data_IF_003734584791
#
_entry.id   IF_003734584791
#
_cell.length_a   1.000
_cell.length_b   1.000
_cell.length_c   1.000
_cell.angle_alpha   90.00
_cell.angle_beta   90.00
_cell.angle_gamma   90.00
#
_symmetry.space_group_name_H-M   'P 1'
#
loop_
_entity.id
_entity.type
_entity.pdbx_description
1 polymer ?
#
# COMPACT_ATOMS: atom_id res chain seq x y z
N UNK A 1 -27.27 -11.66 -2.52
CA UNK A 1 -27.38 -12.69 -1.26
C UNK A 1 -25.67 -12.36 -0.64
N UNK A 2 -25.92 -11.55 0.35
CA UNK A 2 -24.70 -11.78 1.19
C UNK A 2 -23.64 -12.68 1.35
N UNK A 3 -22.47 -12.81 0.96
CA UNK A 3 -22.10 -14.33 1.64
C UNK A 3 -21.27 -14.01 2.51
N UNK A 4 -21.86 -14.55 3.39
CA UNK A 4 -21.44 -15.29 4.87
C UNK A 4 -20.24 -16.38 4.93
N UNK A 5 -19.60 -16.06 5.85
CA UNK A 5 -18.21 -17.02 6.04
C UNK A 5 -18.41 -17.37 7.35
N UNK A 6 -18.67 -18.39 7.68
CA UNK A 6 -18.47 -19.46 8.94
C UNK A 6 -17.24 -19.93 9.69
N UNK A 7 -16.82 -19.18 10.77
CA UNK A 7 -14.93 -19.22 11.07
C UNK A 7 -15.85 -19.88 12.28
N UNK A 8 -14.75 -20.79 12.75
CA UNK A 8 -15.03 -21.63 13.88
C UNK A 8 -13.43 -21.45 14.35
N UNK A 9 -13.68 -20.36 15.52
CA UNK A 9 -12.82 -20.21 16.47
C UNK A 9 -11.93 -21.02 17.59
N UNK A 10 -10.85 -21.33 17.66
CA UNK A 10 -10.20 -21.98 18.78
C UNK A 10 -10.88 -22.20 19.86
N UNK A 11 -12.11 -21.95 20.27
CA UNK A 11 -12.72 -21.67 21.64
C UNK A 11 -13.85 -22.74 20.74
N UNK A 12 -14.19 -23.29 19.50
CA UNK A 12 -15.33 -24.19 19.18
C UNK A 12 -16.43 -23.38 18.98
N UNK A 13 -16.42 -21.93 18.97
CA UNK A 13 -17.39 -21.25 18.66
C UNK A 13 -17.55 -21.14 17.62
N UNK A 14 -18.44 -20.92 16.38
CA UNK A 14 -18.80 -20.51 15.26
C UNK A 14 -19.53 -19.10 15.08
N UNK A 15 -18.49 -17.91 14.89
CA UNK A 15 -18.61 -16.82 14.13
C UNK A 15 -18.74 -16.40 12.72
N UNK A 16 -19.73 -15.75 12.52
CA UNK A 16 -20.25 -15.42 11.16
C UNK A 16 -19.88 -14.46 10.82
N UNK A 17 -19.49 -13.82 9.54
CA UNK A 17 -18.72 -13.16 9.17
C UNK A 17 -19.43 -12.77 7.63
N UNK A 18 -19.73 -11.32 7.61
CA UNK A 18 -20.27 -10.63 6.30
C UNK A 18 -18.96 -10.35 5.58
N UNK A 19 -18.41 -11.23 4.46
CA UNK A 19 -18.03 -10.92 3.47
C UNK A 19 -18.01 -9.85 2.98
N UNK A 20 -17.07 -8.48 3.05
CA UNK A 20 -17.49 -7.43 1.95
C UNK A 20 -17.28 -7.97 0.62
N UNK A 21 -18.24 -7.08 -0.51
CA UNK A 21 -18.30 -7.27 -1.44
C UNK A 21 -17.37 -6.63 -2.20
N UNK A 22 -17.42 -7.16 -3.89
CA UNK A 22 -16.32 -6.92 -4.96
C UNK A 22 -15.64 -5.65 -4.94
N UNK A 23 -17.23 -4.74 -4.55
CA UNK A 23 -17.22 -3.60 -5.01
C UNK A 23 -16.20 -2.64 -3.85
N UNK A 24 -16.80 -3.00 -2.39
CA UNK A 24 -16.11 -2.28 -1.11
C UNK A 24 -14.76 -2.65 -1.49
N UNK A 25 -14.21 -3.84 -1.74
CA UNK A 25 -12.60 -4.30 -1.93
C UNK A 25 -12.27 -3.60 -3.20
N UNK A 26 -12.89 -3.16 -3.92
CA UNK A 26 -11.92 -2.26 -5.39
C UNK A 26 -11.90 -0.95 -4.09
N UNK A 27 -13.21 -0.47 -4.36
CA UNK A 27 -13.07 1.11 -3.78
C UNK A 27 -12.26 1.49 -2.35
N UNK A 28 -11.95 0.41 -1.46
CA UNK A 28 -10.55 0.68 -0.28
C UNK A 28 -9.43 0.24 -0.97
N UNK A 29 -9.49 -0.31 -1.74
CA UNK A 29 -8.27 -0.45 -3.09
C UNK A 29 -7.67 0.92 -3.69
N UNK A 30 -8.36 1.53 -4.21
CA UNK A 30 -8.69 2.82 -4.98
C UNK A 30 -8.63 3.71 -3.81
N UNK A 31 -8.85 4.02 -2.95
CA UNK A 31 -8.76 4.87 -1.94
C UNK A 31 -7.26 4.72 -1.44
N UNK A 32 -6.87 3.45 -1.24
CA UNK A 32 -5.11 3.49 -0.57
C UNK A 32 -3.93 3.51 -2.00
N UNK A 33 -4.49 3.52 -2.95
CA UNK A 33 -4.16 4.05 -4.34
C UNK A 33 -3.65 5.40 -4.59
N UNK A 34 -5.04 6.12 -4.47
CA UNK A 34 -4.74 7.12 -4.60
C UNK A 34 -3.96 7.98 -3.36
N UNK A 35 -4.21 7.48 -1.94
CA UNK A 35 -3.31 8.36 -0.72
C UNK A 35 -1.73 7.42 -1.44
N UNK A 36 -1.34 6.53 -1.65
CA UNK A 36 -0.17 6.39 -2.34
C UNK A 36 0.19 6.88 -3.24
N UNK A 37 -0.75 7.64 -4.26
CA UNK A 37 0.07 8.28 -5.79
C UNK A 37 0.54 10.06 -4.87
N UNK A 38 -0.67 10.44 -4.06
CA UNK A 38 -0.70 11.79 -3.62
C UNK A 38 0.85 11.71 -2.83
N UNK A 39 1.03 10.65 -1.67
CA UNK A 39 2.65 10.51 -1.09
C UNK A 39 3.46 10.48 -2.72
N UNK A 40 4.06 9.73 -3.00
CA UNK A 40 4.54 9.61 -4.20
C UNK A 40 4.67 11.18 -4.90
N UNK A 41 3.48 11.40 -5.19
CA UNK A 41 3.65 12.79 -5.97
C UNK A 41 4.24 13.91 -5.08
N UNK A 42 3.81 13.82 -3.80
CA UNK A 42 3.62 15.23 -2.66
C UNK A 42 5.31 14.92 -2.70
N UNK A 43 6.27 13.96 -2.17
CA UNK A 43 7.42 13.53 -1.97
C UNK A 43 8.33 14.13 -2.61
N UNK A 44 7.91 13.47 -4.25
CA UNK A 44 8.78 13.54 -5.40
C UNK A 44 9.00 15.38 -5.94
N UNK A 45 7.66 16.02 -5.38
CA UNK A 45 7.28 17.42 -5.80
C UNK A 45 8.64 18.20 -4.28
N UNK A 46 8.42 17.74 -3.19
CA UNK A 46 8.95 18.46 -2.07
C UNK A 46 10.83 17.67 -2.46
N UNK A 47 11.02 16.82 -2.90
CA UNK A 47 12.38 16.62 -3.55
C UNK A 47 12.58 17.74 -4.84
N UNK A 48 11.80 17.74 -5.74
CA UNK A 48 12.32 18.57 -6.43
C UNK A 48 12.34 20.59 -5.87
N UNK A 49 11.84 20.56 -5.12
CA UNK A 49 11.50 22.35 -4.28
C UNK A 49 12.79 22.11 -3.84
N UNK A 50 13.31 21.40 -2.70
CA UNK A 50 14.35 21.48 -2.04
C UNK A 50 15.65 21.50 -3.20
N UNK A 51 15.61 20.26 -4.59
CA UNK A 51 17.01 21.05 -5.82
C UNK A 51 16.95 22.09 -6.55
N UNK A 52 15.50 22.66 -6.44
CA UNK A 52 15.62 24.17 -6.73
C UNK A 52 16.18 25.27 -5.80
N UNK A 53 15.89 25.07 -4.78
CA UNK A 53 15.72 26.20 -3.54
C UNK A 53 17.53 26.17 -3.64
N UNK A 54 18.29 24.81 -3.95
CA UNK A 54 20.07 24.70 -3.58
C UNK A 54 20.49 25.42 -4.89
N UNK A 55 19.91 25.17 -5.98
CA UNK A 55 20.29 25.90 -7.40
C UNK A 55 20.16 27.20 -7.25
N UNK A 56 19.20 27.76 -6.72
CA UNK A 56 19.39 29.16 -6.38
C UNK A 56 20.39 30.24 -5.61
N UNK A 57 21.02 29.74 -4.83
CA UNK A 57 22.06 29.79 -3.88
C UNK A 57 23.36 30.24 -4.99
N UNK A 58 23.49 29.51 -6.40
CA UNK A 58 24.27 30.29 -7.29
C UNK A 58 26.25 30.07 -7.11
N UNK A 59 26.21 29.62 -5.96
CA UNK A 59 27.70 29.67 -5.97
C UNK A 59 28.17 28.13 -6.75
N UNK A 60 29.67 28.83 -6.86
CA UNK A 60 30.51 27.37 -7.40
C UNK A 60 30.38 25.73 -6.58
N UNK A 61 30.62 26.28 -5.36
CA UNK A 61 30.36 25.38 -4.18
C UNK A 61 28.61 24.78 -3.78
N UNK A 62 27.92 25.62 -4.08
CA UNK A 62 26.40 25.23 -4.51
C UNK A 62 26.59 24.10 -5.10
N UNK A 63 26.54 23.83 -6.23
CA UNK A 63 26.61 23.65 -7.73
C UNK A 63 27.31 22.10 -7.64
N UNK A 64 28.53 22.27 -7.17
CA UNK A 64 29.49 21.26 -6.94
C UNK A 64 28.25 20.25 -5.72
N UNK A 65 27.95 20.49 -4.56
CA UNK A 65 26.96 20.01 -3.51
C UNK A 65 25.78 19.70 -4.60
N UNK A 66 25.12 20.68 -4.79
CA UNK A 66 23.64 20.17 -6.06
C UNK A 66 24.18 18.59 -6.99
N UNK A 67 25.29 18.52 -7.75
CA UNK A 67 25.95 17.20 -8.24
C UNK A 67 26.25 16.28 -7.21
N UNK A 68 26.38 16.57 -5.81
CA UNK A 68 26.63 15.51 -5.00
C UNK A 68 25.50 14.64 -4.67
N UNK A 69 24.73 15.60 -4.54
CA UNK A 69 23.48 15.38 -3.56
C UNK A 69 22.34 14.87 -4.45
N UNK A 70 22.61 15.29 -5.65
CA UNK A 70 21.09 14.69 -6.71
C UNK A 70 21.23 13.32 -6.66
N UNK A 71 22.39 12.09 -6.95
CA UNK A 71 22.64 10.64 -6.57
C UNK A 71 21.81 10.40 -5.34
N UNK A 72 21.92 11.25 -4.57
CA UNK A 72 21.48 10.50 -3.20
C UNK A 72 19.97 10.90 -3.12
N UNK A 73 19.57 12.15 -4.03
CA UNK A 73 18.02 12.36 -3.85
C UNK A 73 17.08 11.38 -5.04
N UNK A 74 17.95 10.99 -5.81
CA UNK A 74 17.48 10.01 -6.62
C UNK A 74 17.30 8.75 -5.99
N UNK A 75 18.53 8.47 -5.20
CA UNK A 75 18.23 6.83 -4.22
C UNK A 75 17.43 7.04 -3.61
N UNK A 76 17.22 8.45 -2.55
CA UNK A 76 16.12 8.30 -1.52
C UNK A 76 14.47 8.59 -2.26
N UNK A 77 14.44 8.74 -3.48
CA UNK A 77 13.18 8.35 -4.45
C UNK A 77 13.06 7.32 -4.67
N UNK A 78 14.18 6.26 -5.14
CA UNK A 78 13.97 4.53 -5.31
C UNK A 78 13.55 3.99 -3.91
N UNK A 79 14.16 4.30 -3.10
CA UNK A 79 13.65 3.77 -1.76
C UNK A 79 12.67 4.11 -1.00
N UNK A 80 12.40 5.19 -0.75
CA UNK A 80 10.99 6.22 -0.95
C UNK A 80 9.59 5.42 -1.43
N UNK A 81 9.83 5.28 -2.82
CA UNK A 81 9.08 4.58 -3.86
C UNK A 81 8.91 3.27 -3.57
N UNK A 82 9.92 2.29 -3.14
CA UNK A 82 9.80 0.98 -2.41
C UNK A 82 8.99 0.85 -1.36
N UNK A 83 9.46 1.48 -0.25
CA UNK A 83 8.51 1.46 0.83
C UNK A 83 7.19 1.83 0.72
N UNK A 84 7.15 2.95 -0.28
CA UNK A 84 5.77 3.39 -0.27
C UNK A 84 4.70 2.43 -0.61
N UNK A 85 5.38 1.72 -2.21
CA UNK A 85 4.83 0.61 -2.63
C UNK A 85 4.28 -0.71 -1.67
N UNK A 86 5.56 -0.92 -0.94
CA UNK A 86 5.73 -2.77 -0.29
C UNK A 86 5.55 -2.03 1.60
N UNK A 87 5.76 -1.06 2.07
CA UNK A 87 6.12 -0.89 3.35
C UNK A 87 4.91 -0.15 3.74
N UNK A 88 4.01 0.56 2.91
CA UNK A 88 2.71 1.14 3.67
C UNK A 88 1.93 -0.05 3.72
N UNK A 89 1.79 -0.82 3.16
CA UNK A 89 0.40 -1.80 3.39
C UNK A 89 0.92 -2.88 4.26
N UNK A 90 2.25 -3.25 4.46
CA UNK A 90 2.26 -3.78 5.47
C UNK A 90 2.52 -3.47 7.07
N UNK A 91 3.14 -1.94 6.70
CA UNK A 91 2.50 -0.90 8.49
C UNK A 91 1.52 -1.26 8.87
N UNK A 92 0.49 -0.26 7.91
CA UNK A 92 -0.60 -0.05 7.86
C UNK A 92 -1.90 -1.56 8.71
N UNK A 93 -1.72 -2.83 7.51
CA UNK A 93 -1.79 -3.90 7.69
C UNK A 93 -1.74 -4.50 9.41
N UNK A 94 -0.60 -4.97 9.51
CA UNK A 94 0.12 -4.62 11.04
C UNK A 94 -0.34 -3.78 11.80
N UNK A 95 -0.13 -2.40 12.03
CA UNK A 95 -0.45 -1.75 12.83
C UNK A 95 -2.04 -1.44 13.52
N UNK A 96 -2.35 -1.77 12.37
CA UNK A 96 -4.66 -1.63 12.32
C UNK A 96 -4.67 -3.45 12.79
N UNK A 97 -4.50 -4.00 12.42
CA UNK A 97 -5.04 -5.68 12.66
C UNK A 97 -6.11 -5.99 11.53
N UNK A 98 -5.15 -6.21 10.25
CA UNK A 98 -5.18 -6.34 8.89
C UNK A 98 -6.35 -5.18 8.20
N UNK A 99 -6.32 -3.77 8.60
CA UNK A 99 -6.95 -2.66 8.03
C UNK A 99 -5.69 -1.42 6.92
N UNK A 100 -6.40 -1.21 5.97
CA UNK A 100 -5.57 0.20 5.62
C UNK A 100 -6.54 1.60 5.73
N UNK A 101 -5.86 2.25 5.34
CA UNK A 101 -6.54 3.22 5.46
C UNK A 101 -8.25 3.34 4.42
N UNK A 102 -7.70 2.89 3.37
CA UNK A 102 -9.40 2.47 2.73
C UNK A 102 -10.11 1.53 3.24
N UNK A 103 -9.34 0.57 3.67
CA UNK A 103 -10.24 -0.59 3.95
C UNK A 103 -10.50 0.13 5.04
N UNK A 104 -10.34 0.77 6.30
CA UNK A 104 -10.69 1.23 7.03
C UNK A 104 -12.14 2.19 7.12
N UNK A 105 -12.01 3.05 6.22
CA UNK A 105 -12.96 3.88 5.63
C UNK A 105 -14.14 3.12 5.52
N UNK A 106 -14.22 2.52 4.97
CA UNK A 106 -14.95 1.11 4.68
C UNK A 106 -15.70 0.02 5.20
N UNK A 107 -15.43 0.12 6.47
CA UNK A 107 -15.22 -0.88 7.43
C UNK A 107 -14.78 -2.17 7.62
N UNK A 108 -14.19 -2.36 6.18
CA UNK A 108 -13.39 -3.89 5.99
C UNK A 108 -11.82 -3.95 6.74
N UNK A 109 -11.85 -5.43 7.28
CA UNK A 109 -10.94 -6.39 7.62
C UNK A 109 -10.60 -7.03 6.74
N UNK A 110 -9.16 -7.74 7.42
CA UNK A 110 -8.42 -8.61 6.56
C UNK A 110 -8.39 -9.43 7.63
N UNK A 111 -9.01 -11.11 8.20
CA UNK A 111 -8.76 -11.71 9.33
C UNK A 111 -8.03 -13.24 8.60
N UNK A 112 -7.33 -13.59 9.77
CA UNK A 112 -6.78 -14.81 9.20
C UNK A 112 -7.58 -15.92 9.51
N UNK A 113 -7.26 -17.37 9.18
CA UNK A 113 -8.18 -18.45 9.23
C UNK A 113 -8.52 -18.08 10.81
N UNK A 114 -9.49 -18.88 11.61
CA UNK A 114 -9.67 -19.11 13.03
C UNK A 114 -9.70 -17.84 13.69
N UNK A 115 -9.98 -16.35 12.76
CA UNK A 115 -10.31 -15.46 13.53
C UNK A 115 -9.47 -14.19 14.26
N UNK A 116 -8.13 -14.59 14.03
CA UNK A 116 -7.18 -14.41 14.66
C UNK A 116 -6.75 -12.82 13.60
N UNK A 117 -6.15 -11.96 14.57
CA UNK A 117 -5.60 -10.81 13.94
C UNK A 117 -4.16 -11.09 13.15
N UNK A 118 -3.92 -10.19 12.16
CA UNK A 118 -2.86 -10.44 11.24
C UNK A 118 -1.56 -10.33 11.90
N UNK A 119 -0.44 -11.43 11.94
CA UNK A 119 0.72 -10.68 12.11
C UNK A 119 1.97 -10.03 10.92
N UNK A 120 2.59 -9.59 11.33
CA UNK A 120 3.39 -8.83 10.67
C UNK A 120 4.61 -10.34 9.39
N UNK A 121 4.49 -11.10 9.55
CA UNK A 121 4.80 -12.15 8.45
C UNK A 121 3.99 -12.57 7.42
N UNK A 122 2.19 -12.63 8.11
CA UNK A 122 1.26 -12.76 7.00
C UNK A 122 1.07 -11.92 6.50
N UNK A 123 1.96 -10.41 6.80
CA UNK A 123 1.17 -9.33 6.04
C UNK A 123 2.39 -9.06 4.98
N UNK A 124 3.15 -9.62 5.12
CA UNK A 124 4.68 -9.56 4.62
C UNK A 124 4.03 -10.49 3.19
N UNK A 125 3.90 -11.90 3.49
CA UNK A 125 3.44 -12.86 2.55
C UNK A 125 2.32 -12.56 1.81
N UNK A 126 1.49 -12.11 2.83
CA UNK A 126 0.27 -11.41 1.28
C UNK A 126 0.35 -9.97 0.78
N UNK A 127 1.75 -9.63 0.61
CA UNK A 127 2.11 -8.11 0.20
C UNK A 127 3.17 -8.77 -0.80
N UNK A 128 3.22 -9.84 -0.78
CA UNK A 128 4.24 -10.42 -1.76
C UNK A 128 3.26 -10.83 -2.69
N UNK A 129 2.70 -12.00 -2.20
CA UNK A 129 1.38 -12.38 -3.44
C UNK A 129 0.70 -11.43 -3.68
N UNK A 130 0.35 -10.48 -3.25
CA UNK A 130 -0.18 -9.63 -4.20
C UNK A 130 0.05 -8.91 -5.47
N UNK A 131 1.62 -8.90 -5.46
CA UNK A 131 1.95 -8.72 -6.55
C UNK A 131 1.98 -9.90 -8.15
N UNK A 132 1.98 -10.96 -7.87
CA UNK A 132 1.40 -12.48 -7.94
C UNK A 132 -0.12 -12.58 -8.33
N UNK A 133 -1.11 -12.11 -7.39
CA UNK A 133 -2.64 -11.89 -7.19
C UNK A 133 -2.91 -10.47 -7.83
N UNK A 134 -2.37 -9.60 -8.11
CA UNK A 134 -2.36 -8.12 -8.74
C UNK A 134 -2.16 -8.79 -10.50
N UNK A 135 -1.66 -9.39 -10.94
CA UNK A 135 -1.55 -10.54 -12.22
C UNK A 135 -2.96 -10.49 -13.15
N UNK A 136 -3.83 -11.37 -12.25
CA UNK A 136 -5.12 -11.31 -12.38
C UNK A 136 -6.16 -10.12 -12.89
N UNK A 137 -5.62 -8.86 -12.60
CA UNK A 137 -6.08 -7.59 -12.35
C UNK A 137 -6.07 -7.03 -13.87
N UNK A 138 -4.86 -7.21 -14.41
CA UNK A 138 -4.17 -7.13 -15.67
C UNK A 138 -4.16 -8.19 -16.50
N UNK A 139 -4.21 -9.74 -16.15
CA UNK A 139 -4.73 -10.43 -17.68
C UNK A 139 -6.61 -10.66 -17.14
N UNK A 140 -6.93 -10.95 -16.55
CA UNK A 140 -8.62 -11.34 -16.16
C UNK A 140 -9.00 -9.98 -17.20
N UNK A 141 -8.87 -9.02 -16.92
CA UNK A 141 -9.13 -7.33 -17.70
C UNK A 141 -9.25 -7.87 -19.03
N UNK A 142 -8.31 -8.43 -19.53
CA UNK A 142 -7.50 -8.73 -21.16
C UNK A 142 -8.17 -10.21 -21.27
N UNK A 143 -8.68 -10.81 -20.62
CA UNK A 143 -9.05 -12.18 -20.91
C UNK A 143 -10.68 -11.88 -21.54
N UNK A 144 -11.63 -11.65 -20.62
CA UNK A 144 -12.94 -11.05 -20.18
C UNK A 144 -13.43 -9.51 -21.93
N UNK A 145 -12.57 -9.65 -22.08
CA UNK A 145 -12.73 -8.49 -23.54
C UNK A 145 -12.01 -8.95 -24.77
N UNK A 146 -11.50 -10.16 -24.56
CA UNK A 146 -11.26 -11.15 -25.90
C UNK A 146 -12.01 -12.42 -26.33
#
# INVERSE_FOLDING_TARGET
MSREILVVTPENIEIEYELGGIGSRFLAHLVDVLLQCALFIGGAVALLLIGFVLNLIGTPLAKAVTDFFSGILEALAFIGGFLLMWGYFIYFETRWNGQTPGKRQLGLRVIRDGGFPINIYAAIVRNLLRVVDGMPVITFGLIVAG
#
